data_IF_271535992136
#
_entry.id   IF_271535992136
#
_cell.length_a   1.000
_cell.length_b   1.000
_cell.length_c   1.000
_cell.angle_alpha   90.00
_cell.angle_beta   90.00
_cell.angle_gamma   90.00
#
_symmetry.space_group_name_H-M   'P 1'
#
loop_
_entity.id
_entity.type
_entity.pdbx_description
1 polymer ?
#
# COMPACT_ATOMS: atom_id res chain seq x y z
N UNK A 1 23.90 13.09 15.03
CA UNK A 1 23.05 12.12 14.27
C UNK A 1 22.92 12.25 13.56
N UNK A 2 23.37 11.70 11.78
CA UNK A 2 22.64 12.11 10.64
C UNK A 2 20.79 11.97 10.77
N UNK A 3 19.90 13.17 10.40
CA UNK A 3 18.51 12.98 10.89
C UNK A 3 18.60 11.79 9.39
N UNK A 4 17.48 11.09 9.85
CA UNK A 4 17.28 10.46 8.44
C UNK A 4 16.23 11.23 7.75
N UNK A 5 16.85 11.31 6.43
CA UNK A 5 15.78 12.53 5.89
C UNK A 5 15.02 11.67 4.80
N UNK A 6 14.49 10.26 4.94
CA UNK A 6 13.26 9.78 4.34
C UNK A 6 12.49 8.50 5.64
N UNK A 7 11.80 9.10 6.72
CA UNK A 7 11.38 8.39 7.00
C UNK A 7 9.58 7.88 6.73
N UNK A 8 9.81 6.66 6.27
CA UNK A 8 8.35 6.45 5.51
C UNK A 8 7.63 6.34 6.61
N UNK A 9 6.27 6.66 5.98
CA UNK A 9 5.09 6.95 7.20
C UNK A 9 4.52 5.70 7.62
N UNK A 10 5.10 4.91 7.59
CA UNK A 10 5.19 2.96 7.75
C UNK A 10 5.04 3.82 9.45
N UNK A 11 4.07 4.10 10.39
CA UNK A 11 3.71 3.85 11.50
C UNK A 11 3.08 2.92 11.84
N UNK A 12 3.98 2.07 12.39
CA UNK A 12 3.45 0.73 13.55
C UNK A 12 2.39 1.14 14.42
N UNK A 13 2.53 2.41 14.78
CA UNK A 13 1.57 2.50 15.93
C UNK A 13 0.28 3.72 14.80
N UNK A 14 -1.11 3.18 15.38
CA UNK A 14 -2.14 3.81 15.05
C UNK A 14 -2.18 5.05 15.33
N UNK A 15 -2.66 6.43 14.40
CA UNK A 15 -2.83 7.34 14.97
C UNK A 15 -4.49 7.40 15.25
N UNK A 16 -4.95 7.72 16.37
CA UNK A 16 -5.71 7.60 17.35
C UNK A 16 -6.89 8.87 16.89
N UNK A 17 -8.07 9.07 16.10
CA UNK A 17 -8.70 9.95 15.81
C UNK A 17 -10.08 9.89 16.37
N UNK A 18 -10.75 11.05 17.12
CA UNK A 18 -12.08 11.21 18.06
C UNK A 18 -12.81 12.37 17.29
N UNK A 19 -13.69 12.06 16.93
CA UNK A 19 -15.14 12.65 16.25
C UNK A 19 -15.83 12.70 17.61
N UNK A 20 -16.57 13.53 17.43
CA UNK A 20 -17.74 13.56 18.28
C UNK A 20 -19.09 14.45 17.43
N UNK A 21 -20.04 14.05 17.64
CA UNK A 21 -21.33 14.65 17.24
C UNK A 21 -22.46 15.41 17.98
N UNK A 22 -21.56 16.06 18.47
CA UNK A 22 -22.37 17.40 19.47
C UNK A 22 -23.60 18.33 19.20
N UNK A 23 -23.53 18.91 18.19
CA UNK A 23 -24.44 20.13 17.28
C UNK A 23 -25.49 18.97 17.08
N UNK A 24 -25.15 17.91 16.27
CA UNK A 24 -26.38 17.15 15.74
C UNK A 24 -25.92 15.71 16.23
N UNK A 25 -26.76 15.04 16.89
CA UNK A 25 -26.65 13.58 17.59
C UNK A 25 -27.58 13.11 16.76
N UNK A 26 -28.62 13.05 15.39
CA UNK A 26 -28.97 12.43 14.58
C UNK A 26 -27.68 12.32 12.98
N UNK A 27 -27.17 13.42 13.21
CA UNK A 27 -26.38 13.46 12.22
C UNK A 27 -25.15 12.17 11.92
N UNK A 28 -24.90 12.32 10.42
CA UNK A 28 -24.74 11.05 9.96
C UNK A 28 -22.83 11.42 9.74
N UNK A 29 -22.36 10.22 9.63
CA UNK A 29 -21.07 10.04 9.88
C UNK A 29 -20.48 10.83 8.38
N UNK A 30 -21.34 9.98 7.25
CA UNK A 30 -20.82 10.36 5.91
C UNK A 30 -20.13 9.71 5.72
N UNK A 31 -19.89 7.93 5.95
CA UNK A 31 -18.99 7.27 5.66
C UNK A 31 -20.20 5.97 5.27
N UNK A 32 -20.35 4.99 4.74
CA UNK A 32 -19.83 3.63 4.58
C UNK A 32 -19.22 2.76 5.77
N UNK A 33 -19.74 2.22 6.36
CA UNK A 33 -19.15 0.76 7.33
C UNK A 33 -19.09 0.23 6.48
N UNK A 34 -18.06 -0.90 6.54
CA UNK A 34 -18.08 -2.14 6.14
C UNK A 34 -16.93 -2.86 7.37
N UNK A 35 -18.18 -4.01 7.58
CA UNK A 35 -17.72 -5.00 8.52
C UNK A 35 -16.67 -6.46 8.04
N UNK A 36 -16.01 -5.99 8.74
CA UNK A 36 -14.32 -6.84 8.95
C UNK A 36 -14.64 -8.37 9.90
N UNK A 37 -15.27 -8.21 10.20
CA UNK A 37 -16.00 -9.95 10.89
C UNK A 37 -16.45 -11.13 9.99
N UNK A 38 -16.14 -10.61 9.02
CA UNK A 38 -17.05 -12.04 8.02
C UNK A 38 -15.95 -12.95 7.60
N UNK A 39 -15.33 -13.50 8.41
CA UNK A 39 -14.84 -14.58 8.71
C UNK A 39 -14.18 -15.35 7.51
N UNK A 40 -13.31 -14.83 7.34
CA UNK A 40 -11.47 -15.75 6.94
C UNK A 40 -10.59 -16.37 8.20
N UNK A 41 -10.92 -17.52 8.17
CA UNK A 41 -10.72 -18.35 9.58
C UNK A 41 -8.82 -17.58 10.57
N UNK A 42 -8.10 -17.47 9.13
CA UNK A 42 -6.69 -16.84 9.56
C UNK A 42 -6.32 -15.16 9.69
N UNK A 43 -7.96 -14.46 9.83
CA UNK A 43 -7.56 -13.40 10.05
C UNK A 43 -7.63 -12.91 11.70
N UNK A 44 -6.23 -13.34 12.07
CA UNK A 44 -5.81 -13.24 13.48
C UNK A 44 -5.18 -11.90 13.95
N UNK A 45 -5.09 -11.44 12.75
CA UNK A 45 -4.56 -10.11 13.34
C UNK A 45 -5.55 -9.04 13.13
N UNK A 46 -6.77 -9.34 12.06
CA UNK A 46 -7.34 -7.84 11.88
C UNK A 46 -8.46 -7.55 12.86
N UNK A 47 -8.26 -6.55 13.81
CA UNK A 47 -9.14 -6.54 14.81
C UNK A 47 -10.65 -6.25 14.73
N UNK A 48 -11.64 -7.19 14.77
CA UNK A 48 -12.98 -7.23 14.82
C UNK A 48 -13.78 -6.18 14.78
N UNK A 49 -14.12 -5.45 14.29
CA UNK A 49 -14.53 -4.30 14.57
C UNK A 49 -15.57 -3.60 13.14
N UNK A 50 -15.97 -2.60 12.67
CA UNK A 50 -16.18 -1.29 11.43
C UNK A 50 -15.19 -0.78 10.99
N UNK A 51 -15.01 -1.10 9.87
CA UNK A 51 -14.07 -0.06 9.41
C UNK A 51 -14.57 1.34 8.03
N UNK A 52 -14.08 1.90 7.72
CA UNK A 52 -14.91 2.86 6.77
C UNK A 52 -14.38 2.58 5.78
N UNK A 53 -15.42 1.92 4.39
CA UNK A 53 -15.19 1.58 3.93
C UNK A 53 -15.35 2.43 2.22
N UNK A 54 -15.91 3.54 2.66
CA UNK A 54 -16.28 4.64 1.94
C UNK A 54 -16.96 5.73 2.39
N UNK A 55 -15.95 7.18 2.11
CA UNK A 55 -16.66 8.31 2.02
C UNK A 55 -17.91 8.61 1.39
N UNK A 56 -18.93 9.20 1.82
CA UNK A 56 -19.65 9.84 0.77
C UNK A 56 -19.36 11.58 0.61
N UNK A 57 -20.11 11.45 -0.56
CA UNK A 57 -19.97 12.85 -1.31
C UNK A 57 -19.93 14.69 -0.55
N UNK A 58 -19.78 15.34 -0.78
CA UNK A 58 -19.83 16.71 0.20
C UNK A 58 -19.52 16.82 1.62
N UNK A 59 -19.84 17.98 2.22
CA UNK A 59 -19.28 18.20 3.41
C UNK A 59 -19.75 17.56 4.59
N UNK A 60 -19.43 16.46 4.80
CA UNK A 60 -19.46 15.57 5.49
C UNK A 60 -18.65 15.63 7.13
N UNK A 61 -19.45 14.92 8.16
CA UNK A 61 -18.23 15.07 9.22
C UNK A 61 -17.23 14.02 9.36
N UNK A 62 -17.35 13.12 8.59
CA UNK A 62 -15.98 12.43 8.28
C UNK A 62 -15.26 13.22 7.60
N UNK A 63 -15.42 13.74 6.59
CA UNK A 63 -14.40 14.54 5.77
C UNK A 63 -13.80 15.68 6.34
N UNK A 64 -14.64 16.73 7.23
CA UNK A 64 -14.49 17.62 8.49
C UNK A 64 -13.32 17.17 9.35
N UNK A 65 -13.74 15.99 9.87
CA UNK A 65 -12.79 15.27 10.63
C UNK A 65 -11.52 14.75 10.22
N UNK A 66 -11.70 14.83 8.82
CA UNK A 66 -10.08 14.26 8.51
C UNK A 66 -9.87 12.65 8.20
N UNK A 67 -11.29 11.82 8.61
CA UNK A 67 -11.36 10.04 7.86
C UNK A 67 -11.23 10.09 6.81
N UNK A 68 -10.21 8.90 6.64
CA UNK A 68 -10.12 7.86 5.48
C UNK A 68 -10.72 6.80 5.55
N UNK A 69 -10.97 6.57 4.03
CA UNK A 69 -11.18 5.32 3.91
C UNK A 69 -9.96 4.11 4.53
N UNK A 70 -10.39 3.29 5.57
CA UNK A 70 -9.29 2.29 5.65
C UNK A 70 -9.23 2.77 7.18
N UNK A 71 -9.92 3.77 7.75
CA UNK A 71 -10.13 4.28 8.94
C UNK A 71 -10.97 3.03 9.67
N UNK A 72 -10.40 2.59 11.13
CA UNK A 72 -11.21 1.46 12.10
C UNK A 72 -11.74 2.29 13.08
N UNK A 73 -12.96 1.76 13.39
CA UNK A 73 -13.72 2.48 14.73
C UNK A 73 -13.18 1.19 15.61
N UNK A 74 -12.59 1.99 16.73
CA UNK A 74 -12.53 0.87 18.19
C UNK A 74 -13.07 1.19 19.45
N UNK A 75 -13.33 2.92 19.26
CA UNK A 75 -14.65 2.25 20.52
C UNK A 75 -15.85 3.86 20.46
N UNK A 76 -17.06 3.54 20.91
CA UNK A 76 -17.82 4.16 20.73
C UNK A 76 -17.91 4.78 22.53
N UNK A 77 -17.94 6.42 22.96
CA UNK A 77 -18.15 6.41 23.75
C UNK A 77 -17.03 6.05 25.17
N UNK A 78 -16.21 6.07 24.53
CA UNK A 78 -14.94 4.97 25.14
C UNK A 78 -15.41 3.98 25.40
N UNK A 79 -16.44 3.06 24.73
CA UNK A 79 -16.33 1.73 24.82
C UNK A 79 -15.86 1.10 23.99
N UNK A 80 -14.27 0.24 24.20
CA UNK A 80 -13.77 -0.17 23.42
C UNK A 80 -14.29 -1.48 22.51
N UNK A 81 -13.73 -1.91 21.15
CA UNK A 81 -14.12 -2.29 20.45
C UNK A 81 -13.07 -3.55 19.63
N UNK A 82 -11.97 -3.57 19.97
CA UNK A 82 -10.52 -4.44 19.88
C UNK A 82 -10.51 -5.61 19.74
N UNK A 83 -10.05 -6.47 19.21
CA UNK A 83 -10.03 -8.01 19.09
C UNK A 83 -9.22 -8.10 19.90
N UNK A 84 -7.43 -7.32 19.93
CA UNK A 84 -6.72 -7.23 20.69
C UNK A 84 -6.05 -6.05 21.22
N UNK A 85 -4.95 -5.70 22.20
CA UNK A 85 -4.58 -4.72 22.35
C UNK A 85 -3.30 -4.43 21.43
N UNK A 86 -2.95 -3.44 21.08
CA UNK A 86 -1.44 -2.96 20.39
C UNK A 86 -0.24 -3.31 20.42
N UNK A 87 -0.32 -4.02 22.32
CA UNK A 87 1.05 -4.58 22.92
C UNK A 87 0.97 -5.97 22.86
N UNK A 88 0.00 -6.58 22.31
CA UNK A 88 -0.27 -8.19 22.58
C UNK A 88 1.00 -9.11 22.08
N UNK A 89 1.05 -9.62 22.99
CA UNK A 89 2.32 -11.00 22.57
C UNK A 89 2.16 -11.77 21.67
N UNK A 90 3.05 -11.65 20.52
CA UNK A 90 2.68 -12.56 19.58
C UNK A 90 2.97 -14.51 19.56
N UNK A 91 3.67 -14.65 20.72
CA UNK A 91 3.67 -15.45 21.41
C UNK A 91 2.53 -16.47 21.85
N UNK A 92 1.75 -15.61 22.32
CA UNK A 92 0.56 -16.50 22.93
C UNK A 92 -0.38 -16.42 21.87
N UNK A 93 -0.24 -16.22 20.04
CA UNK A 93 -0.89 -17.06 19.44
C UNK A 93 -0.90 -18.50 19.04
N UNK A 94 0.05 -18.99 19.54
CA UNK A 94 0.34 -20.04 19.33
C UNK A 94 -0.77 -20.98 19.43
N UNK A 95 -1.61 -20.65 20.95
CA UNK A 95 -2.64 -21.54 21.44
C UNK A 95 -4.20 -21.41 21.18
N UNK A 96 -4.44 -19.90 20.72
CA UNK A 96 -5.69 -19.72 20.27
C UNK A 96 -6.64 -21.06 19.38
N UNK A 97 -6.82 -22.05 20.35
CA UNK A 97 -7.94 -23.27 20.16
C UNK A 97 -9.13 -21.83 20.10
N UNK A 98 -10.15 -23.10 19.39
CA UNK A 98 -11.68 -21.99 19.12
C UNK A 98 -11.85 -21.42 20.50
N UNK A 99 -11.42 -21.81 21.84
CA UNK A 99 -12.04 -21.47 23.13
C UNK A 99 -11.10 -20.70 24.16
N UNK A 100 -9.93 -20.20 23.38
CA UNK A 100 -8.63 -19.69 24.07
C UNK A 100 -9.43 -17.70 24.80
N UNK A 101 -9.31 -18.19 26.21
CA UNK A 101 -9.42 -16.62 26.63
C UNK A 101 -7.88 -15.73 26.99
N UNK A 102 -8.11 -14.64 26.06
CA UNK A 102 -6.70 -13.99 26.64
C UNK A 102 -7.31 -12.30 27.42
N UNK A 103 -6.77 -11.93 27.99
CA UNK A 103 -7.05 -10.84 29.21
C UNK A 103 -6.36 -9.84 28.73
N UNK A 104 -7.21 -8.82 28.99
CA UNK A 104 -6.54 -7.22 27.97
C UNK A 104 -6.98 -6.34 29.28
N UNK A 105 -6.03 -5.47 28.97
CA UNK A 105 -6.26 -4.10 29.77
C UNK A 105 -7.46 -3.43 29.79
N UNK A 106 -8.11 -2.88 30.53
CA UNK A 106 -9.81 -2.24 30.33
C UNK A 106 -10.55 -1.47 29.24
N UNK A 107 -11.43 -2.06 29.68
CA UNK A 107 -12.80 -1.89 28.38
C UNK A 107 -12.96 -2.23 27.13
N UNK A 108 -11.67 -3.56 26.69
CA UNK A 108 -12.02 -4.51 25.45
C UNK A 108 -13.13 -5.44 26.19
N UNK A 109 -14.35 -5.56 24.72
CA UNK A 109 -15.24 -6.47 24.98
C UNK A 109 -14.72 -7.84 24.53
N UNK A 110 -14.41 -8.95 25.42
CA UNK A 110 -14.34 -10.26 24.92
C UNK A 110 -15.79 -10.16 24.46
N UNK A 111 -15.89 -10.67 22.62
CA UNK A 111 -17.18 -10.96 21.73
C UNK A 111 -16.65 -11.88 20.71
N UNK A 112 -17.34 -12.77 20.31
CA UNK A 112 -16.93 -13.95 19.34
C UNK A 112 -16.98 -13.48 18.10
N UNK A 113 -16.60 -14.15 17.27
CA UNK A 113 -16.60 -13.95 15.90
C UNK A 113 -17.55 -13.38 15.39
N UNK A 114 -18.01 -11.81 14.45
CA UNK A 114 -19.26 -11.19 14.34
C UNK A 114 -20.23 -10.58 15.52
N UNK A 115 -19.75 -11.06 16.18
CA UNK A 115 -20.13 -10.09 17.77
C UNK A 115 -19.84 -8.74 18.23
N UNK A 116 -18.75 -8.75 17.83
CA UNK A 116 -18.09 -7.51 17.57
C UNK A 116 -18.46 -6.26 17.03
N UNK A 117 -18.82 -7.05 15.99
CA UNK A 117 -19.33 -5.90 14.49
C UNK A 117 -20.80 -5.02 15.26
N UNK A 118 -21.66 -5.89 15.71
CA UNK A 118 -23.03 -6.37 15.97
C UNK A 118 -23.25 -5.59 17.27
N UNK A 119 -22.69 -6.07 18.56
CA UNK A 119 -22.07 -5.18 19.61
C UNK A 119 -21.83 -3.78 19.47
N UNK A 120 -20.80 -3.34 18.79
CA UNK A 120 -20.55 -2.14 17.82
C UNK A 120 -21.79 -1.37 17.26
N UNK A 121 -22.57 -1.48 16.32
CA UNK A 121 -23.82 -1.06 15.65
C UNK A 121 -24.47 -0.99 16.74
N UNK A 122 -25.21 -1.65 17.28
CA UNK A 122 -25.87 -1.76 18.68
C UNK A 122 -25.86 -0.83 19.59
N UNK A 123 -24.49 -0.15 20.00
CA UNK A 123 -23.98 0.85 20.79
C UNK A 123 -24.44 2.33 19.96
N UNK A 124 -23.97 2.12 19.17
CA UNK A 124 -24.29 3.33 17.78
C UNK A 124 -26.02 3.68 17.99
N UNK A 125 -26.09 2.93 17.40
CA UNK A 125 -28.31 3.08 17.79
C UNK A 125 -28.66 3.49 18.81
N UNK A 126 -28.23 2.88 20.45
CA UNK A 126 -28.93 2.76 21.34
C UNK A 126 -28.32 4.39 21.45
N UNK A 127 -27.03 5.12 21.32
CA UNK A 127 -26.36 6.33 21.72
C UNK A 127 -27.35 7.21 20.97
N UNK A 128 -27.90 7.17 19.52
CA UNK A 128 -28.22 7.80 18.56
C UNK A 128 -30.11 7.66 18.74
N UNK A 129 -30.25 6.88 19.70
CA UNK A 129 -31.62 6.93 19.98
C UNK A 129 -32.25 7.65 21.12
N UNK A 130 -31.02 8.06 22.18
CA UNK A 130 -31.15 8.34 23.68
C UNK A 130 -31.00 9.84 23.39
N UNK A 131 -30.23 10.25 22.59
CA UNK A 131 -30.20 11.41 22.50
C UNK A 131 -28.66 12.57 23.54
N UNK A 132 -28.83 11.92 24.29
CA UNK A 132 -27.81 12.19 25.39
C UNK A 132 -27.05 10.87 25.73
N UNK A 133 -25.82 10.77 26.30
CA UNK A 133 -24.66 12.00 25.60
C UNK A 133 -24.43 11.72 24.44
N UNK A 134 -24.15 13.10 23.50
CA UNK A 134 -23.25 12.58 21.76
C UNK A 134 -22.79 11.74 21.63
N UNK A 135 -22.38 10.77 20.51
CA UNK A 135 -21.94 10.09 19.82
C UNK A 135 -20.51 10.35 19.53
N UNK A 136 -19.91 10.02 19.99
CA UNK A 136 -17.82 9.97 20.16
C UNK A 136 -17.56 8.53 19.53
N UNK A 137 -16.80 8.43 18.49
CA UNK A 137 -16.38 7.43 17.77
C UNK A 137 -14.74 8.04 18.32
N UNK A 138 -14.41 6.95 18.50
CA UNK A 138 -13.16 6.38 18.19
C UNK A 138 -12.36 6.22 16.87
N UNK A 139 -11.18 6.58 16.21
CA UNK A 139 -10.73 5.51 14.82
C UNK A 139 -9.37 5.39 15.25
N UNK A 140 -8.88 4.56 14.67
CA UNK A 140 -7.50 4.37 14.54
C UNK A 140 -6.97 3.91 13.01
N UNK A 141 -5.72 4.86 12.61
CA UNK A 141 -5.44 4.91 11.00
C UNK A 141 -4.22 4.44 11.37
N UNK A 142 -4.31 2.84 10.28
CA UNK A 142 -3.20 1.72 9.87
C UNK A 142 -2.63 2.67 8.59
N UNK A 143 -1.18 2.59 8.77
CA UNK A 143 -1.02 2.53 7.63
C UNK A 143 -0.82 1.55 6.41
N UNK A 144 -0.70 1.60 5.25
CA UNK A 144 -0.71 0.30 4.45
C UNK A 144 -0.11 -0.93 5.20
N UNK A 145 1.32 -0.85 6.14
CA UNK A 145 1.91 -1.88 6.21
C UNK A 145 2.17 -2.03 8.02
N UNK A 146 1.15 -1.40 8.21
CA UNK A 146 0.92 -2.03 9.80
C UNK A 146 0.42 -3.39 9.56
N UNK A 147 0.59 -4.09 10.87
CA UNK A 147 0.99 -5.66 10.35
C UNK A 147 -0.65 -5.92 9.94
N UNK A 148 -2.30 -5.31 11.13
CA UNK A 148 -3.45 -5.33 10.70
C UNK A 148 -3.74 -5.46 9.27
N UNK A 149 -2.62 -4.33 8.61
CA UNK A 149 -3.32 -4.15 7.05
C UNK A 149 -2.36 -4.66 6.33
N UNK A 150 -0.62 -5.20 6.68
CA UNK A 150 -0.20 -5.99 5.82
C UNK A 150 -0.74 -7.48 5.42
N UNK A 151 -1.20 -8.21 6.78
CA UNK A 151 -1.67 -9.43 6.97
C UNK A 151 -2.20 -10.22 5.65
N UNK A 152 -3.53 -9.51 5.59
CA UNK A 152 -3.87 -10.13 4.01
C UNK A 152 -3.02 -10.40 2.98
N UNK A 153 -2.31 -9.03 2.82
CA UNK A 153 -1.34 -9.50 1.50
C UNK A 153 -0.36 -10.40 1.58
N UNK A 154 0.34 -10.87 2.76
CA UNK A 154 1.05 -12.15 3.16
C UNK A 154 0.54 -13.34 3.31
N UNK A 155 -0.76 -13.23 3.72
CA UNK A 155 -1.45 -14.45 3.72
C UNK A 155 -1.87 -14.90 2.35
N UNK A 156 -2.59 -13.95 1.66
CA UNK A 156 -2.71 -13.99 0.04
C UNK A 156 -1.55 -14.39 -0.93
N UNK A 157 -0.46 -14.17 -0.62
CA UNK A 157 0.61 -14.36 -1.52
C UNK A 157 1.11 -15.64 -1.10
N UNK A 158 0.52 -17.13 0.36
CA UNK A 158 0.80 -17.79 0.70
C UNK A 158 -0.19 -18.80 0.54
N UNK A 159 -1.46 -18.35 -0.40
CA UNK A 159 -2.35 -19.33 -0.56
C UNK A 159 -3.47 -19.68 0.78
N UNK A 160 -3.44 -18.82 1.99
CA UNK A 160 -3.68 -19.08 2.54
C UNK A 160 -3.35 -19.87 4.14
N UNK A 161 -1.86 -20.45 3.55
CA UNK A 161 -1.35 -20.95 4.48
C UNK A 161 -0.34 -20.05 5.47
N UNK A 162 -1.14 -20.06 7.19
CA UNK A 162 -0.79 -19.29 8.06
C UNK A 162 0.51 -19.41 8.34
N UNK A 163 1.33 -20.38 9.03
CA UNK A 163 2.78 -20.43 9.22
C UNK A 163 3.77 -20.13 8.22
N UNK A 164 3.25 -20.28 6.60
CA UNK A 164 4.27 -19.48 5.93
C UNK A 164 4.42 -18.27 5.87
N UNK A 165 2.74 -17.48 5.55
CA UNK A 165 2.17 -16.30 5.82
C UNK A 165 3.02 -15.65 7.13
N UNK A 166 2.85 -15.91 8.17
CA UNK A 166 3.72 -15.50 9.29
C UNK A 166 4.71 -15.58 9.07
N UNK A 167 5.97 -16.15 8.78
CA UNK A 167 7.32 -16.78 8.84
C UNK A 167 7.71 -15.51 7.59
N UNK A 168 6.94 -15.19 6.26
CA UNK A 168 7.32 -14.18 5.43
C UNK A 168 6.94 -12.82 5.87
N UNK A 169 5.68 -12.89 7.13
CA UNK A 169 5.89 -11.42 7.46
C UNK A 169 6.95 -10.99 8.55
N UNK A 170 7.40 -12.48 9.35
CA UNK A 170 8.45 -11.54 10.51
C UNK A 170 9.81 -11.72 9.52
N UNK A 171 9.96 -12.25 8.66
CA UNK A 171 11.23 -12.40 7.37
C UNK A 171 11.53 -10.71 6.82
N UNK A 172 9.94 -10.35 6.72
CA UNK A 172 9.65 -9.09 5.86
C UNK A 172 10.29 -7.78 6.93
N UNK A 173 9.79 -7.89 8.49
CA UNK A 173 10.17 -7.15 9.81
C UNK A 173 11.22 -6.91 9.87
N UNK A 174 12.29 -8.41 9.74
CA UNK A 174 13.65 -8.03 10.12
C UNK A 174 14.41 -7.55 8.94
N UNK A 175 13.97 -7.74 7.35
CA UNK A 175 14.20 -7.00 6.70
C UNK A 175 13.75 -5.80 6.43
N UNK A 176 12.50 -5.02 6.95
CA UNK A 176 12.60 -3.48 7.17
C UNK A 176 13.43 -2.97 7.90
N UNK A 177 13.55 -3.80 9.58
CA UNK A 177 14.84 -3.18 10.32
C UNK A 177 16.13 -2.82 9.65
N UNK A 178 16.21 -3.47 8.90
CA UNK A 178 17.78 -3.69 7.96
C UNK A 178 18.13 -2.71 6.94
N UNK A 179 16.65 -2.17 6.49
CA UNK A 179 16.90 -1.51 5.03
C UNK A 179 16.27 -0.31 5.05
N UNK A 180 15.33 0.07 6.33
CA UNK A 180 14.77 1.13 6.59
C UNK A 180 14.92 1.90 7.77
N UNK A 181 14.72 3.54 8.29
CA UNK A 181 14.75 4.17 6.93
C UNK A 181 16.16 4.30 5.97
N UNK A 182 15.90 4.61 4.95
CA UNK A 182 16.83 4.58 3.91
C UNK A 182 18.01 5.41 4.10
N UNK A 183 19.34 5.23 4.13
CA UNK A 183 20.09 6.86 3.81
C UNK A 183 20.31 7.08 2.88
N UNK A 184 19.60 8.34 3.02
CA UNK A 184 19.31 9.42 1.69
C UNK A 184 20.59 9.44 1.05
N UNK A 185 21.49 9.80 1.81
CA UNK A 185 23.18 10.72 1.91
C UNK A 185 23.87 10.14 0.78
N UNK A 186 23.90 8.71 0.41
CA UNK A 186 24.68 7.95 -0.17
C UNK A 186 24.87 8.32 -1.80
N UNK A 187 25.77 8.44 -2.01
CA UNK A 187 26.32 9.10 -3.57
C UNK A 187 25.88 8.37 -4.46
N UNK A 188 25.37 7.22 -4.79
CA UNK A 188 25.36 5.78 -5.95
C UNK A 188 23.59 6.12 -5.37
N UNK A 189 22.94 6.41 -4.62
CA UNK A 189 21.52 6.62 -4.49
C UNK A 189 21.46 7.79 -5.12
N UNK A 190 22.01 9.41 -4.64
CA UNK A 190 22.25 10.29 -5.01
C UNK A 190 22.10 10.38 -6.58
N UNK A 191 23.03 9.31 -6.95
CA UNK A 191 23.38 9.90 -8.91
C UNK A 191 22.04 9.02 -9.47
N UNK A 192 21.45 7.83 -8.84
CA UNK A 192 20.73 7.35 -9.29
C UNK A 192 19.14 8.78 -9.50
N UNK A 193 19.11 8.83 -8.58
CA UNK A 193 17.87 10.02 -8.05
C UNK A 193 17.93 11.11 -9.09
N UNK A 194 19.26 11.75 -9.44
CA UNK A 194 19.79 12.62 -10.20
C UNK A 194 19.51 12.24 -11.43
N UNK A 195 19.77 11.42 -11.69
CA UNK A 195 19.17 10.83 -13.06
C UNK A 195 17.97 10.91 -13.75
N UNK A 196 16.57 10.99 -12.82
CA UNK A 196 15.52 10.59 -12.58
C UNK A 196 15.24 9.47 -13.47
N UNK A 197 15.94 8.64 -13.75
CA UNK A 197 15.55 7.01 -14.54
C UNK A 197 14.34 6.46 -13.75
N UNK A 198 13.87 7.13 -12.32
CA UNK A 198 12.83 6.63 -11.92
C UNK A 198 11.98 7.92 -10.81
N UNK A 199 10.67 7.74 -10.86
CA UNK A 199 10.21 8.71 -10.63
C UNK A 199 8.47 7.94 -10.55
N UNK A 200 7.77 9.21 -9.51
CA UNK A 200 6.28 9.01 -9.11
C UNK A 200 5.42 9.37 -10.67
N UNK A 201 4.60 8.72 -10.92
CA UNK A 201 3.49 9.24 -11.43
C UNK A 201 2.50 8.84 -10.72
N UNK A 202 1.71 10.34 -10.60
CA UNK A 202 -0.27 9.55 -9.89
C UNK A 202 -0.96 10.76 -10.91
N UNK A 203 -1.87 10.34 -11.52
CA UNK A 203 -2.92 11.11 -13.26
C UNK A 203 -3.96 11.07 -12.26
N UNK A 204 -4.38 12.03 -11.62
CA UNK A 204 -5.47 12.43 -11.34
C UNK A 204 -5.90 11.89 -9.59
N UNK A 205 -5.88 12.31 -8.60
CA UNK A 205 -6.54 12.28 -7.49
C UNK A 205 -7.77 11.11 -7.57
N UNK A 206 -8.41 11.41 -8.51
CA UNK A 206 -10.16 10.76 -8.75
C UNK A 206 -10.24 9.39 -9.29
N UNK A 207 -9.04 9.40 -9.92
CA UNK A 207 -8.57 7.94 -10.66
C UNK A 207 -8.91 6.71 -10.10
N UNK A 208 -9.53 5.62 -10.36
CA UNK A 208 -9.95 4.41 -9.61
C UNK A 208 -8.36 3.35 -9.47
N UNK A 209 -7.94 3.42 -10.77
CA UNK A 209 -6.32 3.34 -10.93
C UNK A 209 -5.23 3.11 -10.03
N UNK A 210 -4.53 1.96 -9.47
CA UNK A 210 -3.12 2.39 -8.88
C UNK A 210 -2.25 4.02 -9.00
N UNK A 211 -1.72 4.28 -8.41
CA UNK A 211 -0.49 5.03 -8.55
C UNK A 211 0.44 4.31 -9.55
N UNK A 212 1.30 4.83 -10.47
CA UNK A 212 2.35 4.39 -11.30
C UNK A 212 3.78 4.96 -10.95
N UNK A 213 4.71 3.85 -10.44
CA UNK A 213 5.80 4.12 -10.66
C UNK A 213 6.77 4.04 -12.02
N UNK A 214 7.21 5.78 -12.36
CA UNK A 214 7.30 5.38 -13.72
C UNK A 214 9.53 4.38 -13.85
N UNK A 215 10.06 4.28 -15.12
CA UNK A 215 11.06 3.93 -15.14
C UNK A 215 11.39 4.07 -16.68
N UNK A 216 12.54 4.86 -16.82
CA UNK A 216 12.97 5.10 -18.12
C UNK A 216 14.55 4.04 -17.89
N UNK A 217 13.64 3.14 -18.73
CA UNK A 217 14.85 2.21 -18.80
C UNK A 217 16.27 2.33 -19.36
N UNK A 218 16.11 3.05 -20.79
CA UNK A 218 17.56 3.51 -20.97
C UNK A 218 18.30 4.02 -20.16
N UNK A 219 18.01 5.28 -19.76
CA UNK A 219 18.38 6.33 -18.66
C UNK A 219 19.47 5.11 -17.45
N UNK A 220 18.44 4.25 -17.29
CA UNK A 220 18.62 3.22 -15.87
C UNK A 220 20.22 2.38 -16.54
N UNK A 221 19.98 2.02 -17.52
CA UNK A 221 20.93 1.03 -18.38
C UNK A 221 21.86 1.90 -18.95
N UNK A 222 22.08 3.01 -19.27
CA UNK A 222 23.39 3.79 -19.83
C UNK A 222 24.04 4.12 -18.56
N UNK A 223 23.85 3.69 -17.47
CA UNK A 223 25.14 4.09 -15.90
C UNK A 223 25.69 2.58 -15.88
N UNK A 224 26.59 2.61 -16.06
CA UNK A 224 27.72 1.08 -16.45
C UNK A 224 28.88 1.10 -14.54
N UNK A 225 28.43 2.91 -13.86
CA UNK A 225 28.92 2.62 -12.41
C UNK A 225 28.12 2.61 -11.31
N UNK A 226 26.77 2.68 -11.94
CA UNK A 226 26.00 2.50 -10.81
C UNK A 226 25.54 0.92 -9.79
N UNK A 227 25.60 1.42 -8.86
CA UNK A 227 25.32 -0.15 -8.36
C UNK A 227 24.14 -0.55 -8.39
N UNK A 228 23.91 -2.65 -8.62
CA UNK A 228 22.45 -2.76 -8.41
C UNK A 228 21.60 -2.41 -7.43
N UNK A 229 22.48 -2.51 -6.26
CA UNK A 229 21.59 -2.07 -5.08
C UNK A 229 20.56 -0.27 -5.04
N UNK A 230 21.68 0.59 -5.39
CA UNK A 230 21.37 1.44 -5.33
C UNK A 230 20.35 1.93 -6.37
N UNK A 231 20.16 1.26 -7.39
CA UNK A 231 18.67 0.99 -8.56
C UNK A 231 17.70 0.63 -7.53
N UNK A 232 17.98 -0.90 -6.72
CA UNK A 232 17.03 -1.26 -6.19
C UNK A 232 16.28 -0.23 -4.87
N UNK A 233 17.14 0.28 -4.62
CA UNK A 233 16.69 1.38 -3.26
C UNK A 233 16.19 2.41 -4.35
N UNK A 234 16.04 3.12 -5.10
CA UNK A 234 15.77 3.90 -5.67
C UNK A 234 14.14 2.78 -6.07
N UNK A 235 14.29 2.41 -6.36
CA UNK A 235 12.52 1.81 -6.33
C UNK A 235 11.60 1.37 -5.06
N UNK A 236 12.50 1.09 -3.96
CA UNK A 236 12.02 0.83 -3.23
C UNK A 236 11.30 2.13 -2.35
N UNK A 237 12.21 3.18 -2.55
CA UNK A 237 12.71 4.49 -1.95
C UNK A 237 10.62 5.06 -3.02
N UNK A 238 10.57 5.24 -4.09
CA UNK A 238 8.98 5.50 -4.38
C UNK A 238 7.90 5.20 -4.16
N UNK A 239 8.43 2.85 -4.14
CA UNK A 239 7.02 1.90 -3.93
C UNK A 239 6.66 2.20 -2.34
N UNK A 240 7.33 2.48 -1.32
CA UNK A 240 6.97 2.84 -0.23
C UNK A 240 6.23 4.24 -0.31
N UNK A 241 6.74 5.51 -1.06
CA UNK A 241 6.12 6.61 -1.12
C UNK A 241 4.71 6.27 -1.70
N UNK A 242 5.11 5.53 -2.91
CA UNK A 242 3.09 5.46 -3.56
C UNK A 242 2.24 4.54 -2.40
N UNK A 243 2.55 3.44 -1.97
CA UNK A 243 2.31 2.80 -1.19
C UNK A 243 1.52 3.73 -0.13
N UNK A 244 1.98 4.32 0.60
CA UNK A 244 1.89 5.23 1.48
C UNK A 244 0.59 6.04 1.38
N UNK A 245 0.41 5.96 -0.10
CA UNK A 245 -0.61 7.64 -0.46
C UNK A 245 -1.61 6.44 -0.97
N UNK A 246 -1.73 5.20 -0.51
CA UNK A 246 -2.26 4.15 -0.93
C UNK A 246 -4.29 4.84 -0.93
N UNK A 247 -5.38 5.33 -1.58
CA UNK A 247 -6.61 5.34 -0.75
C UNK A 247 -7.29 4.18 -0.35
N UNK A 248 -6.64 2.88 -0.25
CA UNK A 248 -6.99 2.01 0.19
C UNK A 248 -5.65 0.94 1.30
N UNK A 249 -5.39 1.15 2.30
CA UNK A 249 -4.50 0.67 2.97
C UNK A 249 -4.11 -0.61 3.15
N UNK A 250 -5.49 -1.37 2.92
CA UNK A 250 -5.52 -2.91 3.39
C UNK A 250 -5.51 -3.90 2.08
N UNK A 251 -5.74 -2.99 0.86
CA UNK A 251 -5.43 -3.55 -0.56
C UNK A 251 -4.63 -2.87 -1.30
N UNK A 252 -3.18 -2.28 -0.81
CA UNK A 252 -2.68 -1.38 -1.39
C UNK A 252 -1.07 -1.23 -2.70
N UNK A 253 -2.39 -1.05 -3.41
CA UNK A 253 -1.66 -1.43 -5.00
C UNK A 253 -0.82 -0.19 -5.83
N UNK A 254 0.24 -0.83 -6.35
CA UNK A 254 0.73 0.08 -7.36
C UNK A 254 1.09 0.27 -8.77
N UNK A 255 1.16 0.02 -9.60
CA UNK A 255 1.41 0.22 -11.19
C UNK A 255 3.20 0.30 -11.17
N UNK A 256 3.64 0.03 -12.04
CA UNK A 256 4.81 0.24 -12.51
C UNK A 256 5.11 0.38 -14.13
N UNK A 257 5.14 1.79 -14.73
CA UNK A 257 5.67 1.79 -16.19
C UNK A 257 6.97 2.06 -16.51
N UNK A 258 7.31 0.95 -16.99
CA UNK A 258 8.50 0.90 -17.36
C UNK A 258 9.03 0.97 -19.10
N UNK A 259 8.62 2.44 -19.70
CA UNK A 259 9.60 3.03 -20.47
C UNK A 259 10.96 2.52 -21.09
N UNK A 260 10.77 1.88 -22.47
CA UNK A 260 11.30 0.88 -23.35
C UNK A 260 11.90 1.91 -24.89
N UNK A 261 11.08 3.24 -24.41
CA UNK A 261 12.30 3.84 -25.50
C UNK A 261 13.17 4.01 -25.70
N UNK A 262 14.38 4.00 -26.97
CA UNK A 262 15.59 3.99 -26.93
C UNK A 262 16.32 2.72 -26.72
N UNK A 263 15.31 1.67 -25.88
CA UNK A 263 15.87 0.61 -25.56
C UNK A 263 16.32 -0.83 -26.87
N UNK A 264 17.00 -0.62 -27.57
CA UNK A 264 17.53 -1.56 -28.69
C UNK A 264 17.19 -3.07 -28.21
N UNK A 265 17.19 -3.92 -28.75
CA UNK A 265 17.28 -5.24 -28.51
C UNK A 265 19.11 -5.40 -28.32
N UNK A 266 19.97 -4.70 -29.00
CA UNK A 266 21.40 -5.37 -28.61
C UNK A 266 21.74 -5.23 -27.43
N UNK A 267 20.96 -3.76 -26.86
CA UNK A 267 21.42 -3.41 -25.44
C UNK A 267 21.16 -4.45 -24.11
N UNK A 268 20.49 -4.87 -24.50
CA UNK A 268 20.16 -6.31 -23.41
C UNK A 268 19.49 -6.03 -22.50
N UNK A 269 18.43 -6.73 -21.36
CA UNK A 269 18.11 -6.73 -20.58
C UNK A 269 18.92 -7.21 -19.36
N UNK A 270 19.49 -6.03 -18.32
CA UNK A 270 20.41 -6.62 -17.08
C UNK A 270 19.66 -7.71 -15.98
N UNK A 271 19.95 -8.91 -16.92
CA UNK A 271 18.86 -10.16 -16.18
C UNK A 271 19.27 -9.90 -14.65
N UNK A 272 20.32 -9.44 -14.00
CA UNK A 272 20.87 -9.77 -12.86
C UNK A 272 20.06 -8.92 -12.13
N UNK A 273 19.71 -7.57 -12.53
CA UNK A 273 19.28 -6.17 -12.02
C UNK A 273 17.41 -6.85 -11.49
N UNK A 274 17.05 -7.27 -12.26
CA UNK A 274 15.72 -8.04 -12.53
C UNK A 274 15.43 -9.22 -11.55
N UNK A 275 16.49 -9.68 -11.63
CA UNK A 275 16.42 -10.80 -10.84
C UNK A 275 16.25 -10.69 -8.95
N UNK A 276 17.24 -9.34 -8.92
CA UNK A 276 17.52 -8.77 -7.43
C UNK A 276 16.16 -8.04 -7.23
N UNK A 277 15.43 -7.03 -8.14
CA UNK A 277 14.48 -6.58 -7.82
C UNK A 277 13.22 -7.25 -7.32
N UNK A 278 13.32 -8.76 -8.14
CA UNK A 278 12.15 -9.83 -7.61
C UNK A 278 12.65 -10.40 -6.47
N UNK A 279 13.94 -10.46 -5.89
CA UNK A 279 13.93 -11.20 -4.97
C UNK A 279 14.25 -10.53 -3.63
N UNK A 280 13.64 -9.09 -3.95
CA UNK A 280 13.42 -8.15 -2.64
C UNK A 280 12.10 -7.83 -3.03
N UNK A 281 11.44 -7.32 -3.82
CA UNK A 281 9.43 -7.52 -4.00
C UNK A 281 9.11 -8.75 -3.59
N UNK A 282 8.71 -9.77 -4.41
CA UNK A 282 8.65 -10.72 -3.57
C UNK A 282 8.29 -11.21 -2.23
N UNK A 283 9.37 -11.41 -1.68
CA UNK A 283 9.28 -10.93 0.07
C UNK A 283 8.76 -10.05 0.79
N UNK A 284 8.72 -8.87 0.23
CA UNK A 284 8.47 -7.97 1.21
C UNK A 284 7.56 -7.18 0.54
N UNK A 285 7.04 -7.28 -0.79
CA UNK A 285 6.08 -6.69 -1.12
C UNK A 285 4.86 -7.37 -2.07
N UNK A 286 4.38 -8.14 -1.01
CA UNK A 286 3.35 -9.15 -1.77
C UNK A 286 1.85 -8.82 -1.73
N UNK A 287 1.57 -8.38 -3.23
CA UNK A 287 0.28 -8.73 -3.76
C UNK A 287 0.33 -7.00 -4.15
N UNK A 288 1.38 -6.17 -3.92
CA UNK A 288 1.11 -4.88 -4.02
C UNK A 288 1.55 -4.72 -5.57
N UNK A 289 1.66 -5.28 -6.46
CA UNK A 289 1.88 -4.93 -8.15
C UNK A 289 0.35 -5.31 -8.57
N UNK A 290 0.08 -4.20 -8.60
CA UNK A 290 -1.07 -4.05 -9.61
C UNK A 290 -0.81 -4.34 -11.27
N UNK A 291 -0.05 -3.78 -12.17
CA UNK A 291 -0.11 -3.97 -13.28
C UNK A 291 1.66 -3.03 -13.26
N UNK A 292 2.71 -4.71 -14.08
CA UNK A 292 3.72 -3.91 -14.37
C UNK A 292 3.45 -4.07 -16.18
N UNK A 293 3.66 -2.71 -16.51
CA UNK A 293 3.34 -1.89 -18.06
C UNK A 293 4.76 -2.05 -18.89
N UNK A 294 5.56 -2.93 -20.16
CA UNK A 294 6.62 -2.56 -20.26
C UNK A 294 6.11 -1.73 -21.58
N UNK A 295 7.06 -0.65 -22.09
CA UNK A 295 5.80 -0.12 -23.56
C UNK A 295 7.38 1.34 -24.01
N UNK A 296 7.50 0.92 -25.08
CA UNK A 296 7.07 -0.11 -26.43
C UNK A 296 7.86 -1.21 -26.43
N UNK A 297 6.92 -2.16 -26.58
CA UNK A 297 7.78 -3.46 -26.68
C UNK A 297 7.72 -4.07 -28.14
N UNK A 298 8.63 -4.51 -28.73
CA UNK A 298 8.29 -5.50 -30.22
C UNK A 298 8.06 -6.34 -29.83
N UNK A 299 7.51 -7.43 -30.91
CA UNK A 299 7.58 -9.13 -30.60
C UNK A 299 8.90 -9.56 -30.21
N UNK A 300 10.10 -8.99 -30.56
CA UNK A 300 10.87 -10.13 -30.87
C UNK A 300 11.41 -9.55 -29.32
N UNK A 301 11.47 -8.52 -28.69
CA UNK A 301 11.82 -7.70 -27.03
C UNK A 301 10.86 -8.71 -26.10
N UNK A 302 9.57 -8.55 -26.46
CA UNK A 302 8.83 -9.44 -25.66
C UNK A 302 9.17 -10.97 -25.53
N UNK A 303 9.57 -11.66 -26.40
CA UNK A 303 9.80 -12.89 -26.32
C UNK A 303 10.86 -13.05 -25.73
N UNK A 304 11.99 -12.32 -26.10
CA UNK A 304 13.30 -12.24 -24.54
C UNK A 304 12.94 -11.84 -23.31
N UNK A 305 12.02 -10.92 -23.31
CA UNK A 305 11.43 -10.39 -21.89
C UNK A 305 10.92 -12.03 -20.96
N UNK A 306 10.05 -12.57 -22.00
CA UNK A 306 9.17 -13.57 -21.14
C UNK A 306 10.39 -14.41 -20.71
N UNK A 307 11.58 -14.91 -21.27
CA UNK A 307 12.15 -15.98 -21.19
C UNK A 307 13.32 -15.35 -20.07
N UNK A 308 13.78 -14.08 -20.05
CA UNK A 308 14.57 -13.21 -18.61
C UNK A 308 13.51 -13.80 -17.34
N UNK A 309 12.22 -13.88 -17.50
CA UNK A 309 11.27 -13.51 -16.64
C UNK A 309 10.82 -15.07 -15.60
N UNK A 310 11.32 -16.21 -16.74
CA UNK A 310 10.74 -17.50 -16.25
C UNK A 310 11.36 -17.82 -14.60
N UNK A 311 11.79 -17.29 -14.01
CA UNK A 311 11.96 -17.32 -12.77
C UNK A 311 10.63 -17.02 -11.34
N UNK A 312 9.87 -15.64 -12.14
CA UNK A 312 8.63 -15.09 -11.63
C UNK A 312 7.70 -16.22 -11.44
N UNK A 313 6.75 -16.36 -10.15
CA UNK A 313 5.72 -16.91 -9.98
C UNK A 313 4.86 -16.47 -11.03
N UNK A 314 3.62 -17.10 -11.37
CA UNK A 314 2.61 -17.38 -12.22
C UNK A 314 1.60 -16.24 -12.02
N UNK A 315 1.54 -15.77 -10.51
CA UNK A 315 0.28 -14.83 -9.84
C UNK A 315 0.88 -13.57 -10.59
N UNK A 316 2.74 -13.30 -10.62
CA UNK A 316 2.84 -12.01 -10.85
C UNK A 316 3.23 -11.58 -11.81
N UNK A 317 3.72 -13.17 -12.91
CA UNK A 317 3.73 -13.05 -14.73
C UNK A 317 1.97 -12.42 -15.17
N UNK A 318 1.10 -12.76 -14.34
CA UNK A 318 -0.27 -12.54 -14.93
C UNK A 318 -0.54 -10.79 -14.97
N UNK A 319 0.31 -10.40 -14.20
CA UNK A 319 0.33 -8.91 -14.05
C UNK A 319 1.24 -8.02 -15.09
N UNK A 320 2.13 -9.04 -15.72
CA UNK A 320 2.69 -8.27 -16.87
C UNK A 320 2.37 -8.10 -18.33
N UNK A 321 2.58 -6.70 -18.40
CA UNK A 321 1.98 -6.60 -20.00
C UNK A 321 2.93 -5.95 -20.48
N UNK A 322 3.25 -6.06 -22.05
CA UNK A 322 4.26 -5.95 -22.90
C UNK A 322 3.32 -5.14 -23.93
N UNK A 323 3.22 -3.84 -23.87
CA UNK A 323 2.47 -2.59 -25.11
C UNK A 323 3.01 -2.63 -26.01
N UNK A 324 3.03 -2.33 -27.78
CA UNK A 324 3.24 -1.74 -28.49
C UNK A 324 2.12 -0.82 -29.11
N UNK A 325 1.22 0.04 -28.25
CA UNK A 325 0.56 1.09 -28.75
C UNK A 325 0.61 1.74 -27.85
N UNK A 326 0.02 3.01 -27.61
CA UNK A 326 0.08 4.33 -26.52
C UNK A 326 -1.90 3.93 -25.77
N UNK A 327 -2.47 3.66 -27.03
CA UNK A 327 -3.43 3.29 -26.21
C UNK A 327 -3.92 1.91 -25.53
N UNK A 328 -3.18 1.10 -25.71
CA UNK A 328 -2.99 -0.06 -24.53
C UNK A 328 -2.44 0.19 -23.41
N UNK A 329 -1.62 0.98 -23.31
CA UNK A 329 -1.08 1.88 -22.07
C UNK A 329 -2.00 2.76 -21.32
N UNK A 330 -2.67 3.39 -21.93
CA UNK A 330 -3.55 4.49 -21.34
C UNK A 330 -4.78 3.40 -20.73
N UNK A 331 -5.19 2.67 -21.62
CA UNK A 331 -6.17 1.50 -21.02
C UNK A 331 -6.25 1.19 -19.59
N UNK A 332 -4.73 0.53 -19.53
CA UNK A 332 -4.18 -0.29 -18.34
C UNK A 332 -4.08 0.80 -17.34
N UNK A 333 -3.52 1.93 -17.71
CA UNK A 333 -3.13 2.88 -16.39
C UNK A 333 -4.02 3.67 -16.35
N UNK A 334 -5.31 3.86 -16.62
CA UNK A 334 -5.95 4.73 -17.01
C UNK A 334 -5.60 6.18 -17.33
N UNK A 335 -4.93 6.33 -17.97
CA UNK A 335 -4.56 7.76 -18.52
C UNK A 335 -5.26 8.07 -20.01
N UNK A 336 -5.41 9.40 -19.61
CA UNK A 336 -6.34 10.09 -20.70
C UNK A 336 -5.45 9.69 -21.71
N UNK A 337 -5.45 9.42 -23.03
CA UNK A 337 -4.92 9.26 -24.08
C UNK A 337 -4.87 10.83 -25.10
N UNK A 338 -5.63 11.58 -25.22
CA UNK A 338 -5.77 12.77 -25.75
C UNK A 338 -5.03 14.07 -24.65
N UNK A 339 -4.71 13.56 -23.44
CA UNK A 339 -3.83 14.64 -22.82
C UNK A 339 -2.46 14.13 -22.50
N UNK A 340 -2.07 12.61 -22.87
CA UNK A 340 -0.73 11.98 -23.48
C UNK A 340 -0.31 12.97 -24.90
N UNK A 341 -1.15 12.40 -25.52
CA UNK A 341 -0.73 13.14 -27.03
C UNK A 341 -0.67 14.20 -27.08
N UNK A 342 -1.77 15.26 -26.60
CA UNK A 342 -1.73 16.82 -26.04
C UNK A 342 -0.09 16.93 -25.87
N UNK A 343 0.70 16.07 -24.70
CA UNK A 343 1.68 16.49 -24.25
C UNK A 343 3.14 16.56 -24.83
N UNK A 344 2.60 15.52 -26.29
CA UNK A 344 3.62 15.25 -27.31
C UNK A 344 4.48 14.13 -27.15
N UNK A 345 3.59 13.15 -26.07
CA UNK A 345 3.52 11.44 -26.38
C UNK A 345 4.25 11.50 -24.84
N UNK A 346 4.22 10.07 -24.53
CA UNK A 346 4.30 9.70 -23.16
C UNK A 346 5.42 10.80 -22.43
N UNK A 347 6.88 10.61 -23.42
CA UNK A 347 8.05 11.37 -22.39
C UNK A 347 7.98 12.66 -21.25
N UNK A 348 7.15 13.18 -23.06
CA UNK A 348 6.59 14.89 -22.09
C UNK A 348 5.73 14.76 -21.27
N UNK A 349 4.19 13.67 -21.74
CA UNK A 349 3.43 13.26 -20.34
C UNK A 349 3.75 12.93 -18.67
N UNK A 350 5.11 12.24 -18.84
CA UNK A 350 5.76 11.93 -17.54
C UNK A 350 6.34 12.83 -17.32
N UNK A 351 7.02 13.79 -18.15
CA UNK A 351 7.77 14.82 -17.20
C UNK A 351 6.55 16.25 -16.61
N UNK A 352 5.74 15.97 -17.36
CA UNK A 352 4.28 17.17 -16.90
C UNK A 352 3.79 16.66 -15.78
N UNK A 353 4.12 15.29 -15.40
CA UNK A 353 3.55 14.76 -13.83
C UNK A 353 4.97 14.45 -13.49
N UNK A 354 6.13 14.75 -13.40
CA UNK A 354 7.01 14.24 -12.70
C UNK A 354 6.71 15.13 -11.48
N UNK A 355 6.02 14.97 -10.36
CA UNK A 355 5.48 15.37 -9.16
C UNK A 355 6.66 15.24 -8.48
N UNK A 356 7.46 13.99 -7.73
CA UNK A 356 7.92 14.03 -6.81
C UNK A 356 9.34 13.23 -7.16
N UNK A 357 10.23 13.33 -6.55
CA UNK A 357 12.28 13.37 -6.55
C UNK A 357 13.01 14.43 -6.17
N UNK A 358 12.61 15.85 -6.98
CA UNK A 358 13.48 16.57 -6.82
C UNK A 358 14.06 17.20 -4.76
N UNK A 359 12.91 16.74 -4.08
CA UNK A 359 13.10 17.18 -2.63
C UNK A 359 13.71 15.89 -2.07
N UNK A 360 14.48 14.98 -2.60
CA UNK A 360 14.93 13.87 -2.39
C UNK A 360 16.51 14.08 -3.01
N UNK A 361 16.56 15.17 -3.80
CA UNK A 361 17.83 15.21 -4.00
C UNK A 361 18.34 15.76 -3.39
N UNK A 362 19.89 15.56 -2.57
CA UNK A 362 20.31 16.68 -1.86
C UNK A 362 21.25 17.54 -2.44
N UNK A 363 21.52 18.88 -2.67
CA UNK A 363 22.32 19.65 -3.12
C UNK A 363 23.85 19.69 -2.59
#
# INVERSE_FOLDING_TARGET
MPNALFVPKSNETPQLLTISFEDDPQGSLGAQLINCDKGEPSEMFSPGFAQIGRLLDGDTVARKSGVEVGDVIVAVNGSGFRRFASDFDENEVSNLSKDSHIPNDNNVLHLGRGEAYDALLTKIKTIKSAGSPPLVLSLERYSWNAKVNSWPRFLKARDGDVPAAMKMLQDHEFWKSQNLPMDLTRDGLQEVLRMKAVAEIDVAEDNEFPPAVYVNFARLIGTESISIDDVCKVFILYTELMLSRSKDPRNPQINQFIDMTDVGVSTGLRAELIMKMYEIFEPNYPECLGKLVMYPVSTVLSTTIRHVFKFVNENTKSKFVFANSLTEVCDILGWDEDEVDTCGGVKEFMHKHEEAGAELILE
#
